data_IF_336770725352
#
_entry.id   IF_336770725352
#
_cell.length_a   1.000
_cell.length_b   1.000
_cell.length_c   1.000
_cell.angle_alpha   90.00
_cell.angle_beta   90.00
_cell.angle_gamma   90.00
#
_symmetry.space_group_name_H-M   'P 1'
#
loop_
_entity.id
_entity.type
_entity.pdbx_description
1 polymer ?
#
# COMPACT_ATOMS: atom_id res chain seq x y z
N UNK A 1 -22.25 10.08 -18.53
CA UNK A 1 -21.84 9.41 -19.65
C UNK A 1 -22.41 7.78 -19.09
N UNK A 2 -23.09 7.52 -20.17
CA UNK A 2 -24.12 6.37 -20.12
C UNK A 2 -22.71 5.16 -20.68
N UNK A 3 -23.33 4.00 -19.85
CA UNK A 3 -22.25 2.46 -19.79
C UNK A 3 -23.00 2.11 -20.84
N UNK A 4 -22.15 1.96 -21.98
CA UNK A 4 -22.57 0.88 -22.98
C UNK A 4 -21.50 0.16 -23.71
N UNK A 5 -20.32 0.22 -22.80
CA UNK A 5 -18.84 -0.69 -23.82
C UNK A 5 -19.06 -1.21 -22.51
N UNK A 6 -18.13 -2.63 -23.36
CA UNK A 6 -17.62 -3.78 -22.51
C UNK A 6 -17.10 -3.73 -20.75
N UNK A 7 -17.76 -4.17 -20.44
CA UNK A 7 -16.80 -3.77 -18.81
C UNK A 7 -16.34 -5.00 -18.51
N UNK A 8 -14.90 -4.63 -17.90
CA UNK A 8 -14.05 -6.00 -17.29
C UNK A 8 -13.71 -4.97 -15.69
N UNK A 9 -13.35 -6.09 -14.77
CA UNK A 9 -13.41 -5.26 -13.85
C UNK A 9 -11.45 -6.39 -13.35
N UNK A 10 -11.19 -5.22 -12.91
CA UNK A 10 -10.06 -5.50 -12.20
C UNK A 10 -9.82 -6.37 -11.03
N UNK A 11 -8.68 -7.37 -10.85
CA UNK A 11 -8.12 -8.29 -9.75
C UNK A 11 -8.68 -7.35 -8.28
N UNK A 12 -8.34 -6.51 -8.13
CA UNK A 12 -8.93 -5.69 -7.02
C UNK A 12 -10.56 -4.91 -6.53
N UNK A 13 -10.95 -4.92 -8.03
CA UNK A 13 -12.43 -4.37 -8.16
C UNK A 13 -13.67 -6.25 -7.56
N UNK A 14 -13.10 -7.00 -8.12
CA UNK A 14 -13.14 -8.21 -7.56
C UNK A 14 -13.06 -9.22 -6.18
N UNK A 15 -11.82 -8.47 -5.86
CA UNK A 15 -11.20 -8.90 -4.29
C UNK A 15 -12.39 -7.99 -3.80
N UNK A 16 -12.35 -6.46 -3.61
CA UNK A 16 -13.71 -5.45 -3.34
C UNK A 16 -14.84 -6.03 -3.09
N UNK A 17 -15.51 -6.58 -4.20
CA UNK A 17 -16.74 -7.34 -4.65
C UNK A 17 -17.12 -8.25 -3.93
N UNK A 18 -15.81 -9.20 -3.41
CA UNK A 18 -15.96 -10.81 -2.72
C UNK A 18 -16.01 -9.94 -1.05
N UNK A 19 -14.87 -9.09 -0.86
CA UNK A 19 -14.47 -8.92 0.59
C UNK A 19 -15.58 -8.08 1.42
N UNK A 20 -16.14 -7.25 0.69
CA UNK A 20 -17.23 -5.51 0.65
C UNK A 20 -18.74 -6.09 1.26
N UNK A 21 -19.16 -6.26 -0.52
CA UNK A 21 -20.61 -6.33 -1.49
C UNK A 21 -20.58 -8.21 -0.85
N UNK A 22 -19.67 -9.00 -0.75
CA UNK A 22 -20.43 -10.57 -0.31
C UNK A 22 -20.55 -11.22 -2.00
N UNK A 23 -19.90 -10.48 -3.03
CA UNK A 23 -20.37 -11.49 -4.01
C UNK A 23 -19.16 -12.34 -4.76
N UNK A 24 -19.35 -13.38 -4.88
CA UNK A 24 -18.85 -14.24 -5.43
C UNK A 24 -17.67 -13.83 -6.56
N UNK A 25 -16.31 -14.42 -6.36
CA UNK A 25 -15.52 -13.82 -6.94
C UNK A 25 -15.62 -13.91 -8.78
N UNK A 26 -16.20 -15.21 -9.38
CA UNK A 26 -16.55 -16.32 -10.15
C UNK A 26 -17.54 -15.19 -10.71
N UNK A 27 -18.37 -14.93 -10.02
CA UNK A 27 -19.59 -14.31 -10.72
C UNK A 27 -19.78 -12.61 -10.64
N UNK A 28 -18.77 -12.19 -9.97
CA UNK A 28 -18.27 -10.75 -9.80
C UNK A 28 -18.75 -9.93 -11.34
N UNK A 29 -17.72 -10.18 -12.29
CA UNK A 29 -17.76 -9.59 -13.36
C UNK A 29 -19.44 -9.63 -14.19
N UNK A 30 -19.49 -10.20 -13.95
CA UNK A 30 -21.71 -10.69 -14.54
C UNK A 30 -22.25 -10.14 -14.25
N UNK A 31 -22.09 -9.80 -12.76
CA UNK A 31 -23.19 -9.00 -11.55
C UNK A 31 -22.68 -7.36 -12.09
N UNK A 32 -21.47 -6.69 -11.78
CA UNK A 32 -20.95 -5.60 -12.64
C UNK A 32 -21.69 -4.85 -13.98
N UNK A 33 -21.54 -6.06 -14.49
CA UNK A 33 -22.13 -5.81 -16.40
C UNK A 33 -23.38 -5.52 -15.84
N UNK A 34 -24.69 -6.45 -15.08
CA UNK A 34 -25.64 -6.55 -15.09
C UNK A 34 -26.00 -4.69 -14.29
N UNK A 35 -25.38 -4.78 -13.39
CA UNK A 35 -25.84 -3.51 -12.31
C UNK A 35 -25.26 -1.89 -12.84
N UNK A 36 -24.51 -1.71 -14.23
CA UNK A 36 -23.69 -1.22 -15.00
C UNK A 36 -23.93 -0.68 -15.96
N UNK A 37 -24.56 -1.70 -16.88
CA UNK A 37 -25.29 -1.48 -18.02
C UNK A 37 -26.50 -0.66 -18.03
N UNK A 38 -26.16 0.43 -19.08
CA UNK A 38 -27.34 1.56 -19.43
C UNK A 38 -27.29 2.77 -18.44
N UNK A 39 -26.45 2.72 -17.27
CA UNK A 39 -26.91 3.66 -16.31
C UNK A 39 -25.55 5.01 -16.12
N UNK A 40 -26.14 5.75 -16.13
CA UNK A 40 -25.32 6.97 -15.81
C UNK A 40 -24.40 7.24 -14.94
N UNK A 41 -23.32 7.54 -15.44
CA UNK A 41 -22.09 8.06 -14.48
C UNK A 41 -22.80 9.26 -13.22
N UNK A 42 -22.61 9.48 -12.23
CA UNK A 42 -22.74 10.00 -10.79
C UNK A 42 -22.60 11.40 -10.92
N UNK A 43 -21.09 11.16 -11.10
CA UNK A 43 -19.61 12.34 -11.09
C UNK A 43 -18.60 11.91 -11.80
N UNK A 44 -17.77 12.80 -12.08
CA UNK A 44 -16.72 12.64 -12.89
C UNK A 44 -15.38 13.29 -11.57
N UNK A 45 -14.56 11.70 -11.58
CA UNK A 45 -13.60 11.92 -10.53
C UNK A 45 -12.32 12.40 -11.04
N UNK A 46 -11.69 11.81 -12.46
CA UNK A 46 -10.50 12.05 -12.86
C UNK A 46 -10.65 11.79 -14.34
N UNK A 47 -9.37 12.03 -15.38
CA UNK A 47 -9.36 12.00 -17.38
C UNK A 47 -10.41 10.70 -17.12
N UNK A 48 -11.16 10.79 -17.65
CA UNK A 48 -11.76 9.49 -18.32
C UNK A 48 -12.23 8.83 -16.85
N UNK A 49 -12.46 9.19 -15.90
CA UNK A 49 -12.54 8.39 -14.86
C UNK A 49 -14.02 8.65 -13.97
N UNK A 50 -15.07 7.95 -14.04
CA UNK A 50 -16.71 8.45 -13.66
C UNK A 50 -17.06 7.31 -12.51
N UNK A 51 -17.57 7.65 -11.64
CA UNK A 51 -18.25 7.27 -10.50
C UNK A 51 -19.79 6.98 -11.11
N UNK A 52 -20.25 5.87 -11.08
CA UNK A 52 -21.45 5.27 -11.22
C UNK A 52 -22.36 4.64 -9.65
N UNK A 53 -23.40 5.20 -9.32
CA UNK A 53 -23.81 4.85 -7.96
C UNK A 53 -24.93 3.76 -8.54
N UNK A 54 -25.54 3.11 -8.08
CA UNK A 54 -26.62 1.59 -8.54
C UNK A 54 -26.82 1.00 -7.32
N UNK A 55 -27.82 0.89 -7.26
CA UNK A 55 -28.57 0.46 -5.86
C UNK A 55 -27.77 0.42 -4.80
N UNK A 56 -27.23 1.34 -4.02
CA UNK A 56 -26.29 1.56 -3.03
C UNK A 56 -24.96 0.93 -3.41
N UNK A 57 -24.73 0.81 -4.35
CA UNK A 57 -23.12 0.80 -4.61
C UNK A 57 -22.75 1.55 -5.34
N UNK A 58 -21.33 2.10 -5.29
CA UNK A 58 -20.76 3.13 -5.75
C UNK A 58 -19.42 2.34 -6.68
N UNK A 59 -19.38 2.12 -7.95
CA UNK A 59 -18.14 1.95 -8.67
C UNK A 59 -17.45 2.78 -9.36
N UNK A 60 -16.13 2.68 -9.42
CA UNK A 60 -15.23 3.54 -9.77
C UNK A 60 -14.97 3.14 -11.52
N UNK A 61 -15.02 3.78 -12.36
CA UNK A 61 -14.82 3.47 -13.76
C UNK A 61 -14.08 4.03 -14.81
N UNK A 62 -13.01 3.79 -15.10
CA UNK A 62 -11.72 4.37 -15.96
C UNK A 62 -12.70 4.04 -17.51
N UNK A 63 -13.09 4.56 -18.45
CA UNK A 63 -13.26 4.53 -19.58
C UNK A 63 -11.85 4.56 -20.30
N UNK A 64 -11.76 3.32 -21.29
CA UNK A 64 -10.44 3.92 -22.28
C UNK A 64 -10.96 2.96 -23.65
N UNK A 65 -11.15 3.79 -24.68
CA UNK A 65 -12.02 4.02 -26.09
C UNK A 65 -13.29 2.92 -25.97
N UNK A 66 -13.37 1.87 -25.92
CA UNK A 66 -14.24 0.87 -26.12
C UNK A 66 -14.43 -0.06 -24.82
N UNK A 67 -13.72 0.28 -23.71
CA UNK A 67 -13.74 -0.40 -22.75
C UNK A 67 -13.96 -0.16 -21.31
N UNK A 68 -14.93 -0.08 -20.44
CA UNK A 68 -15.09 0.27 -19.26
C UNK A 68 -14.60 -0.46 -18.29
N UNK A 69 -13.38 -0.01 -17.57
CA UNK A 69 -12.16 -1.15 -16.19
C UNK A 69 -12.93 -0.22 -15.17
N UNK A 70 -13.74 -1.33 -14.56
CA UNK A 70 -13.86 -1.26 -13.36
C UNK A 70 -12.78 -1.25 -12.47
N UNK A 71 -12.37 0.10 -11.59
CA UNK A 71 -11.25 -0.15 -10.73
C UNK A 71 -11.31 -0.51 -9.43
N UNK A 72 -12.44 -0.23 -8.92
CA UNK A 72 -13.48 -0.51 -7.79
C UNK A 72 -14.70 -0.26 -7.50
N UNK A 73 -15.20 -1.47 -6.56
CA UNK A 73 -16.32 -1.30 -6.07
C UNK A 73 -17.02 -1.48 -4.76
N UNK A 74 -17.66 -0.18 -3.85
CA UNK A 74 -17.69 -0.45 -2.63
C UNK A 74 -19.52 0.18 -2.78
N UNK A 75 -19.95 -0.16 -1.26
CA UNK A 75 -21.17 0.12 -0.77
C UNK A 75 -21.58 1.53 -1.30
N UNK A 76 -22.44 2.47 -1.52
CA UNK A 76 -22.45 3.84 -1.43
C UNK A 76 -22.70 4.13 0.48
N UNK A 77 -22.11 4.59 0.63
CA UNK A 77 -22.21 5.35 1.93
C UNK A 77 -22.70 6.64 1.59
N UNK A 78 -23.79 6.57 2.17
CA UNK A 78 -24.83 7.87 2.50
C UNK A 78 -25.04 8.29 3.89
N UNK A 79 -23.94 8.27 4.18
CA UNK A 79 -23.41 9.05 5.60
C UNK A 79 -22.32 9.54 5.55
N UNK A 80 -22.64 11.31 5.66
CA UNK A 80 -21.92 12.45 5.26
C UNK A 80 -20.53 12.24 6.34
N UNK A 81 -20.96 11.71 7.74
CA UNK A 81 -20.28 11.97 8.78
C UNK A 81 -18.91 10.64 8.60
N UNK A 82 -19.47 9.63 7.83
CA UNK A 82 -18.62 8.66 8.31
C UNK A 82 -17.29 8.34 6.34
N UNK A 83 -18.10 9.70 5.57
CA UNK A 83 -17.32 10.33 4.66
C UNK A 83 -15.88 11.18 4.94
N UNK A 84 -16.50 12.17 5.99
CA UNK A 84 -15.40 13.18 6.37
C UNK A 84 -14.47 12.37 7.57
N UNK A 85 -14.94 11.44 7.85
CA UNK A 85 -13.86 10.43 8.99
C UNK A 85 -13.19 9.66 7.90
N UNK A 86 -13.57 9.13 6.72
CA UNK A 86 -12.44 8.46 5.68
C UNK A 86 -11.44 9.56 5.19
N UNK A 87 -12.18 10.60 5.06
CA UNK A 87 -11.00 11.92 4.56
C UNK A 87 -10.09 12.40 5.42
N UNK A 88 -10.42 11.74 6.86
CA UNK A 88 -9.38 12.66 8.14
C UNK A 88 -8.56 11.60 8.41
N UNK A 89 -8.58 9.98 8.14
CA UNK A 89 -8.08 9.44 8.11
C UNK A 89 -7.23 9.07 7.10
N UNK A 90 -7.42 9.36 6.29
CA UNK A 90 -6.62 8.75 4.61
C UNK A 90 -5.77 10.16 5.49
N UNK A 91 -6.14 11.52 5.47
CA UNK A 91 -5.23 12.57 5.91
C UNK A 91 -3.69 12.01 6.81
N UNK A 92 -4.61 11.91 7.72
CA UNK A 92 -3.55 11.57 8.97
C UNK A 92 -2.10 10.14 8.75
N UNK A 93 -2.75 9.22 8.35
CA UNK A 93 -2.03 8.35 7.56
C UNK A 93 -0.87 8.30 6.42
N UNK A 94 -1.50 9.82 5.38
CA UNK A 94 -0.88 9.96 4.24
C UNK A 94 0.41 10.88 5.40
N UNK A 95 0.20 11.95 6.58
CA UNK A 95 0.73 12.34 7.13
C UNK A 95 2.15 11.31 7.94
N UNK A 96 1.60 10.13 8.57
CA UNK A 96 2.11 9.10 9.18
C UNK A 96 2.90 8.46 8.19
N UNK A 97 2.66 8.11 7.18
CA UNK A 97 3.52 7.59 5.62
C UNK A 97 4.48 7.91 5.16
N UNK A 98 4.66 9.60 5.30
CA UNK A 98 5.65 10.87 5.32
C UNK A 98 6.56 10.93 6.45
N UNK A 99 6.39 10.75 7.17
CA UNK A 99 7.14 10.69 8.74
C UNK A 99 7.91 9.31 8.67
N UNK A 100 7.22 8.52 8.34
CA UNK A 100 8.02 6.89 8.17
C UNK A 100 8.66 6.93 6.93
N UNK A 101 8.43 7.61 5.58
CA UNK A 101 9.59 7.72 4.50
C UNK A 101 10.52 8.33 4.70
N UNK A 102 10.30 9.27 5.69
CA UNK A 102 11.95 10.13 5.73
C UNK A 102 12.77 9.17 6.79
N UNK A 103 12.07 8.86 7.83
CA UNK A 103 12.97 7.59 9.15
C UNK A 103 13.40 6.64 8.29
N UNK A 104 12.89 6.35 7.45
CA UNK A 104 13.22 5.02 6.19
C UNK A 104 14.10 5.21 5.64
N UNK A 105 14.23 6.73 4.99
CA UNK A 105 14.57 6.87 4.17
C UNK A 105 16.40 7.05 4.92
N UNK A 106 16.50 7.44 6.03
CA UNK A 106 17.56 8.05 7.09
C UNK A 106 18.02 6.82 7.22
N UNK A 107 17.50 5.72 8.11
CA UNK A 107 18.06 4.28 8.45
C UNK A 107 18.42 3.25 6.85
N UNK A 108 18.27 3.53 5.85
CA UNK A 108 18.76 2.34 4.86
C UNK A 108 19.97 3.63 4.43
N UNK A 109 20.07 5.01 4.72
CA UNK A 109 21.38 5.61 4.76
C UNK A 109 22.65 4.85 5.40
N UNK A 110 21.72 5.09 6.48
CA UNK A 110 22.70 4.60 7.82
C UNK A 110 23.18 2.84 7.32
N UNK A 111 22.49 1.65 6.82
CA UNK A 111 22.40 0.71 6.68
C UNK A 111 23.28 0.33 5.52
N UNK A 112 23.50 1.81 4.64
CA UNK A 112 24.67 1.17 3.58
C UNK A 112 25.94 1.74 4.00
N UNK A 113 25.73 2.73 4.87
CA UNK A 113 27.44 2.87 5.34
C UNK A 113 27.58 2.01 5.92
N UNK A 114 26.72 1.45 6.77
CA UNK A 114 27.43 -0.30 8.03
C UNK A 114 27.80 -1.01 6.67
N UNK A 115 27.45 -1.34 5.94
CA UNK A 115 27.98 -2.63 4.37
C UNK A 115 28.98 -2.15 4.33
N UNK A 116 29.08 -0.67 3.99
CA UNK A 116 30.38 -0.32 3.30
C UNK A 116 31.55 -0.33 4.28
N UNK A 117 31.84 -0.15 5.67
CA UNK A 117 32.37 -0.53 6.25
C UNK A 117 32.69 -1.98 7.33
N UNK A 118 31.61 -2.45 7.11
CA UNK A 118 31.71 -4.41 7.42
C UNK A 118 32.59 -4.81 5.92
N UNK A 119 32.57 -4.10 4.67
CA UNK A 119 32.79 -4.46 3.51
C UNK A 119 34.16 -3.94 3.82
N UNK A 120 34.76 -2.70 4.23
CA UNK A 120 36.26 -2.26 4.53
C UNK A 120 37.19 -3.35 5.43
N UNK A 121 36.28 -3.37 6.37
CA UNK A 121 36.60 -4.58 7.46
C UNK A 121 37.00 -5.83 6.98
N UNK A 122 36.26 -6.37 6.54
CA UNK A 122 36.46 -7.80 6.19
C UNK A 122 37.10 -7.91 5.00
N UNK A 123 37.25 -6.67 4.08
CA UNK A 123 38.54 -6.62 2.84
C UNK A 123 40.50 -6.47 3.75
N UNK A 124 39.81 -5.69 5.11
CA UNK A 124 41.72 -5.55 6.07
C UNK A 124 41.63 -7.01 6.55
N UNK A 125 40.40 -7.97 7.09
CA UNK A 125 40.36 -8.84 7.74
C UNK A 125 41.24 -10.15 6.94
N UNK A 126 41.03 -10.30 5.65
CA UNK A 126 41.10 -11.16 4.57
C UNK A 126 42.68 -10.60 4.07
N UNK A 127 43.58 -9.54 4.37
CA UNK A 127 44.77 -9.43 3.62
C UNK A 127 45.76 -9.25 5.39
N UNK A 128 45.18 -9.37 6.34
CA UNK A 128 45.84 -9.42 8.03
C UNK A 128 46.17 -10.97 8.03
N UNK A 129 47.73 -11.07 8.46
CA UNK A 129 48.20 -12.27 9.04
C UNK A 129 48.43 -12.35 10.09
N UNK A 130 48.56 -11.11 10.93
CA UNK A 130 49.04 -11.09 12.21
C UNK A 130 47.92 -11.94 13.07
N UNK A 131 47.81 -11.95 14.09
CA UNK A 131 46.86 -13.06 14.81
C UNK A 131 46.22 -11.69 15.73
N UNK A 132 47.01 -10.76 16.11
CA UNK A 132 46.49 -9.86 17.11
C UNK A 132 45.70 -8.81 16.69
N UNK A 133 46.16 -8.13 15.47
CA UNK A 133 45.43 -7.59 14.05
C UNK A 133 43.44 -8.34 14.00
N UNK A 134 44.05 -9.25 13.10
CA UNK A 134 43.02 -10.27 12.95
C UNK A 134 42.08 -10.36 14.34
N UNK A 135 42.09 -10.42 15.32
CA UNK A 135 41.07 -10.70 16.74
C UNK A 135 40.70 -9.00 16.99
N UNK A 136 41.40 -8.17 16.78
CA UNK A 136 40.76 -6.54 16.81
C UNK A 136 39.84 -6.50 15.69
N UNK A 137 40.11 -6.75 14.49
CA UNK A 137 39.56 -6.97 12.92
C UNK A 137 38.53 -7.22 13.48
N UNK A 138 37.91 -8.19 13.55
CA UNK A 138 36.93 -9.44 14.42
C UNK A 138 36.27 -9.04 15.18
N UNK A 139 36.06 -8.35 16.60
CA UNK A 139 35.92 -7.72 17.51
C UNK A 139 34.89 -6.01 16.31
N UNK A 140 35.87 -5.73 15.86
CA UNK A 140 34.97 -4.48 15.43
C UNK A 140 33.94 -5.04 13.92
N UNK A 141 34.17 -5.92 13.20
CA UNK A 141 33.36 -6.59 12.58
C UNK A 141 32.12 -6.77 13.51
N UNK A 142 32.21 -7.64 14.81
CA UNK A 142 31.27 -8.03 15.23
C UNK A 142 30.47 -6.73 15.86
N UNK A 143 30.72 -5.62 16.07
CA UNK A 143 30.39 -4.39 16.45
C UNK A 143 29.65 -4.14 15.54
N UNK A 144 30.11 -3.82 14.76
CA UNK A 144 29.40 -3.57 13.07
C UNK A 144 27.91 -4.44 12.74
N UNK A 145 28.37 -5.55 12.68
CA UNK A 145 27.15 -6.57 12.49
C UNK A 145 25.78 -6.15 13.17
N UNK A 146 26.56 -6.12 14.86
CA UNK A 146 25.39 -5.70 16.06
C UNK A 146 24.88 -4.34 15.58
N UNK A 147 25.42 -3.29 14.82
CA UNK A 147 24.58 -1.76 14.80
C UNK A 147 23.74 -1.97 13.56
N UNK A 148 24.45 -2.61 12.94
CA UNK A 148 23.64 -3.15 11.19
C UNK A 148 21.92 -3.81 12.00
N UNK A 149 22.26 -5.03 12.71
CA UNK A 149 21.09 -5.59 12.97
C UNK A 149 19.97 -4.76 13.93
N UNK A 150 20.83 -3.89 14.86
CA UNK A 150 19.54 -2.73 15.69
C UNK A 150 18.98 -1.83 14.52
N UNK A 151 19.54 -1.71 13.60
CA UNK A 151 19.23 -0.61 12.10
C UNK A 151 18.09 -1.62 11.88
N UNK A 152 18.31 -2.73 10.99
CA UNK A 152 17.28 -3.17 10.82
C UNK A 152 15.79 -3.54 11.52
N UNK A 153 16.41 -3.63 13.12
CA UNK A 153 15.35 -4.15 13.73
C UNK A 153 14.26 -2.80 13.61
N UNK A 154 14.62 -1.78 13.91
CA UNK A 154 13.97 -0.35 13.97
C UNK A 154 13.32 -0.23 12.96
N UNK A 155 13.75 -0.29 11.58
CA UNK A 155 13.10 -0.53 10.27
C UNK A 155 12.29 -1.71 10.60
N UNK A 156 12.14 -2.71 10.50
CA UNK A 156 11.01 -3.41 10.86
C UNK A 156 9.90 -3.08 11.38
N UNK A 157 9.92 -2.34 12.95
CA UNK A 157 8.87 -1.67 13.92
C UNK A 157 8.50 -0.97 13.37
N UNK A 158 9.05 -0.08 12.72
CA UNK A 158 8.81 1.04 11.78
C UNK A 158 7.65 0.98 11.02
N UNK A 159 8.50 0.00 10.15
CA UNK A 159 7.17 -1.22 8.82
C UNK A 159 5.81 -1.22 9.74
N UNK A 160 5.95 -1.97 10.78
CA UNK A 160 4.59 -2.93 11.73
C UNK A 160 3.89 -1.61 12.17
N UNK A 161 4.77 -0.75 12.79
CA UNK A 161 3.58 0.49 13.05
C UNK A 161 2.74 1.19 11.88
N UNK A 162 3.26 0.97 10.65
CA UNK A 162 2.62 2.12 9.72
C UNK A 162 1.51 1.12 9.33
N UNK A 163 1.51 -0.81 9.02
CA UNK A 163 0.56 -1.71 8.82
C UNK A 163 -0.41 -1.44 10.10
N UNK A 164 -0.24 -1.48 11.01
CA UNK A 164 -1.06 -1.29 12.26
C UNK A 164 -1.93 -0.20 11.94
N UNK A 165 -1.28 0.69 11.84
CA UNK A 165 -2.26 2.23 11.94
C UNK A 165 -3.41 2.26 10.68
N UNK A 166 -2.73 1.64 9.39
CA UNK A 166 -3.72 1.68 8.26
C UNK A 166 -5.05 0.37 8.84
N UNK A 167 -4.42 -0.71 9.23
CA UNK A 167 -5.24 -1.90 9.42
C UNK A 167 -6.47 -1.07 10.45
N UNK A 168 -6.17 -0.70 11.44
CA UNK A 168 -6.97 0.62 12.66
C UNK A 168 -8.08 1.20 11.49
N UNK A 169 -7.39 2.24 10.49
CA UNK A 169 -8.02 3.03 10.12
C UNK A 169 -9.30 2.52 9.16
N UNK A 170 -8.44 1.12 8.54
CA UNK A 170 -9.84 0.69 7.78
C UNK A 170 -10.99 0.11 8.28
N UNK A 171 -10.26 -0.76 9.21
CA UNK A 171 -11.74 -1.07 10.90
C UNK A 171 -12.31 0.33 11.16
N UNK A 172 -11.62 1.23 11.47
CA UNK A 172 -12.89 2.29 11.69
C UNK A 172 -13.86 2.90 10.41
N UNK A 173 -13.58 2.59 9.26
CA UNK A 173 -14.42 2.87 8.41
C UNK A 173 -15.22 1.81 7.92
N UNK A 174 -15.05 0.79 7.90
CA UNK A 174 -15.32 -0.65 8.22
C UNK A 174 -17.02 -0.42 8.99
N UNK A 175 -16.63 -0.25 10.50
CA UNK A 175 -17.62 0.24 11.37
C UNK A 175 -19.14 1.31 10.64
#
# INVERSE_FOLDING_TARGET
MKMSTKIIMTEHAIKRAKERLKIPSDTAPRWAENKLKGKDATRMTGKNTYEYEVDSVTFVVTHNNNKAIVRTCYKTIDDPLKQKVARFLDKEFNKAKRAYNKVNKELLNTTALLYSQISEETAKLARTKNPRAVSKISRSLQKLNTELEKVQTKRNEAEKELKIMRTQADKLIDI
#
